data_IF_834885118781
#
_entry.id   IF_834885118781
#
_cell.length_a   1.000
_cell.length_b   1.000
_cell.length_c   1.000
_cell.angle_alpha   90.00
_cell.angle_beta   90.00
_cell.angle_gamma   90.00
#
_symmetry.space_group_name_H-M   'P 1'
#
loop_
_entity.id
_entity.type
_entity.pdbx_description
1 polymer ?
#
# COMPACT_ATOMS: atom_id res chain seq x y z
N UNK A 1 14.09 13.31 4.64
CA UNK A 1 13.16 12.19 4.26
C UNK A 1 14.30 11.26 4.17
N UNK A 2 13.80 10.49 4.94
CA UNK A 2 14.65 8.83 4.29
C UNK A 2 15.03 8.86 3.17
N UNK A 3 16.19 8.21 2.96
CA UNK A 3 16.86 7.69 1.46
C UNK A 3 15.92 6.97 0.79
N UNK A 4 15.74 7.09 -0.34
CA UNK A 4 14.81 5.95 -0.74
C UNK A 4 15.95 4.39 -0.60
N UNK A 5 15.21 3.37 -0.18
CA UNK A 5 15.77 2.14 -0.29
C UNK A 5 16.50 1.42 -1.36
N UNK A 6 17.60 0.95 -1.57
CA UNK A 6 18.16 0.19 -2.75
C UNK A 6 16.90 -0.88 -3.24
N UNK A 7 17.10 -1.30 -4.53
CA UNK A 7 16.18 -2.38 -5.28
C UNK A 7 14.71 -2.44 -5.00
N UNK A 8 14.22 -1.30 -4.94
CA UNK A 8 12.75 -0.96 -4.71
C UNK A 8 12.10 -0.62 -6.53
N UNK A 9 13.07 -1.32 -6.86
CA UNK A 9 12.24 -0.95 -8.62
C UNK A 9 11.05 -2.04 -8.84
N UNK A 10 11.43 -3.34 -8.17
CA UNK A 10 9.94 -4.36 -8.45
C UNK A 10 8.71 -3.61 -7.57
N UNK A 11 8.87 -3.31 -6.36
CA UNK A 11 7.97 -2.45 -5.89
C UNK A 11 7.16 -1.37 -6.85
N UNK A 12 8.03 -0.46 -7.14
CA UNK A 12 7.54 0.58 -7.68
C UNK A 12 6.69 0.29 -9.09
N UNK A 13 7.25 -0.94 -9.64
CA UNK A 13 6.54 -1.49 -10.85
C UNK A 13 5.41 -2.32 -10.76
N UNK A 14 5.23 -2.92 -9.65
CA UNK A 14 4.54 -3.36 -8.82
C UNK A 14 3.04 -1.97 -8.85
N UNK A 15 3.03 -1.27 -8.42
CA UNK A 15 2.82 -0.14 -8.07
C UNK A 15 2.00 0.44 -9.10
N UNK A 16 3.08 0.77 -10.35
CA UNK A 16 2.09 1.36 -11.10
C UNK A 16 1.71 0.39 -12.41
N UNK A 17 1.52 -0.92 -12.16
CA UNK A 17 1.27 -2.07 -13.31
C UNK A 17 -0.42 -1.51 -12.63
N UNK A 18 -0.67 -1.61 -11.01
CA UNK A 18 -1.77 -1.84 -10.35
C UNK A 18 -2.43 -0.25 -11.28
N UNK A 19 -1.92 0.83 -11.58
CA UNK A 19 -2.60 2.09 -11.66
C UNK A 19 -2.58 1.63 -12.83
N UNK A 20 -1.94 1.45 -13.53
CA UNK A 20 -1.75 0.87 -15.67
C UNK A 20 -3.56 0.21 -15.09
N UNK A 21 -3.59 -0.97 -15.03
CA UNK A 21 -4.78 -1.55 -14.75
C UNK A 21 -6.11 -1.02 -14.30
N UNK A 22 -5.91 -0.01 -13.23
CA UNK A 22 -7.08 0.52 -13.23
C UNK A 22 -7.78 1.50 -13.88
N UNK A 23 -6.54 2.05 -14.93
CA UNK A 23 -7.15 3.04 -15.79
C UNK A 23 -7.35 2.49 -17.08
N UNK A 24 -7.03 1.01 -17.33
CA UNK A 24 -7.12 0.26 -18.43
C UNK A 24 -8.90 -0.69 -18.61
N UNK A 25 -8.80 -0.94 -17.02
CA UNK A 25 -9.61 -1.95 -16.89
C UNK A 25 -11.22 -1.53 -15.82
N UNK A 26 -10.85 -0.56 -14.81
CA UNK A 26 -11.59 -0.35 -14.27
C UNK A 26 -11.58 -0.45 -13.02
N UNK A 27 -12.00 -0.06 -11.61
CA UNK A 27 -11.27 0.11 -10.46
C UNK A 27 -11.47 -1.54 -9.62
N UNK A 28 -13.20 -1.45 -10.28
CA UNK A 28 -13.25 -2.85 -9.54
C UNK A 28 -12.56 -4.25 -9.80
N UNK A 29 -12.36 -4.36 -11.16
CA UNK A 29 -11.63 -6.04 -11.33
C UNK A 29 -10.53 -5.67 -11.01
N UNK A 30 -9.62 -4.04 -10.29
CA UNK A 30 -8.31 -4.63 -10.11
C UNK A 30 -8.74 -4.26 -8.61
N UNK A 31 -9.18 -3.99 -7.83
CA UNK A 31 -9.46 -4.11 -6.22
C UNK A 31 -9.39 -6.05 -6.28
N UNK A 32 -10.38 -6.46 -6.79
CA UNK A 32 -10.35 -8.25 -7.26
C UNK A 32 -9.19 -8.89 -7.27
N UNK A 33 -8.45 -8.37 -8.36
CA UNK A 33 -7.12 -8.63 -8.87
C UNK A 33 -6.11 -8.47 -7.71
N UNK A 34 -5.99 -7.62 -7.26
CA UNK A 34 -5.19 -7.07 -5.86
C UNK A 34 -5.78 -8.10 -4.51
N UNK A 35 -6.86 -8.21 -4.45
CA UNK A 35 -6.79 -8.86 -2.72
C UNK A 35 -7.23 -10.75 -3.16
N UNK A 36 -7.60 -10.97 -4.51
CA UNK A 36 -7.85 -12.27 -4.86
C UNK A 36 -7.12 -13.31 -5.74
N UNK A 37 -6.72 -12.62 -6.58
CA UNK A 37 -5.27 -12.18 -7.64
C UNK A 37 -4.24 -13.00 -7.05
N UNK A 38 -3.28 -13.02 -8.02
CA UNK A 38 -1.90 -13.37 -8.28
C UNK A 38 -0.89 -12.36 -9.43
N UNK A 39 -1.39 -11.79 -10.22
CA UNK A 39 -0.87 -11.16 -11.27
C UNK A 39 -0.63 -9.12 -10.03
N UNK A 40 -0.64 -8.88 -8.98
CA UNK A 40 -0.18 -8.14 -8.18
C UNK A 40 0.53 -8.38 -7.31
N UNK A 41 1.16 -9.92 -6.94
CA UNK A 41 2.06 -10.17 -6.56
C UNK A 41 3.63 -10.24 -6.90
N UNK A 42 4.35 -9.98 -5.86
CA UNK A 42 5.62 -10.27 -6.30
C UNK A 42 6.43 -10.94 -4.72
N UNK A 43 6.69 -12.63 -5.09
CA UNK A 43 7.36 -12.40 -3.93
C UNK A 43 6.51 -12.13 -2.35
N UNK A 44 7.00 -11.52 -1.14
CA UNK A 44 6.75 -10.88 -0.28
C UNK A 44 5.99 -9.95 -0.74
N UNK A 45 5.96 -8.98 -1.69
CA UNK A 45 5.16 -7.71 -2.02
C UNK A 45 4.08 -8.26 -2.65
N UNK A 46 3.28 -7.39 -1.77
CA UNK A 46 1.41 -7.25 -2.05
C UNK A 46 1.07 -5.83 -2.63
N UNK A 47 0.01 -5.77 -3.05
CA UNK A 47 -0.51 -3.84 -3.36
C UNK A 47 -1.37 -3.38 -2.17
N UNK A 48 -1.97 -2.84 -1.99
CA UNK A 48 -3.01 -2.69 -0.97
C UNK A 48 -3.81 -0.97 -1.82
N UNK A 49 -5.26 -0.77 -1.70
CA UNK A 49 -5.69 0.06 -2.04
C UNK A 49 -6.63 1.00 -0.77
N UNK A 50 -6.62 1.72 -0.27
CA UNK A 50 -7.05 3.00 0.20
C UNK A 50 -7.74 4.19 -0.96
N UNK A 51 -8.97 4.20 -0.04
CA UNK A 51 -9.52 6.04 -0.61
C UNK A 51 -9.15 6.93 0.28
N UNK A 52 -9.26 8.18 0.04
CA UNK A 52 -8.42 9.22 0.50
C UNK A 52 -8.71 9.37 1.52
N UNK A 53 -9.79 8.57 2.20
CA UNK A 53 -10.42 9.02 3.47
C UNK A 53 -10.11 7.89 4.46
N UNK A 54 -9.56 6.84 4.00
CA UNK A 54 -8.57 5.71 4.76
C UNK A 54 -9.27 4.43 4.61
N UNK A 55 -10.22 4.16 4.28
CA UNK A 55 -11.11 3.10 3.88
C UNK A 55 -10.48 2.23 3.13
N UNK A 56 -10.14 0.94 3.51
CA UNK A 56 -9.45 -0.27 2.69
C UNK A 56 -10.60 -0.41 1.64
N UNK A 57 -9.85 -0.46 0.29
CA UNK A 57 -10.34 -1.14 -0.62
C UNK A 57 -10.20 -2.64 -1.66
N UNK A 58 -8.76 -2.94 -1.32
CA UNK A 58 -8.61 -4.01 -1.89
C UNK A 58 -7.17 -3.85 -1.03
N UNK A 59 -6.65 -5.32 -0.73
CA UNK A 59 -5.47 -5.87 0.17
C UNK A 59 -4.96 -7.07 0.00
N UNK A 60 -3.51 -7.06 -0.35
CA UNK A 60 -3.33 -8.29 -0.97
C UNK A 60 -2.77 -9.32 0.33
N UNK A 61 -2.36 -9.03 1.45
CA UNK A 61 -1.89 -9.60 1.90
C UNK A 61 -3.29 -10.22 3.35
N UNK A 62 -4.34 -9.35 3.64
CA UNK A 62 -5.01 -9.45 4.70
C UNK A 62 -6.81 -8.93 3.41
N UNK A 63 -7.49 -10.02 3.06
CA UNK A 63 -8.67 -9.38 3.01
C UNK A 63 -9.48 -9.14 3.65
N UNK A 64 -9.37 -9.33 5.20
CA UNK A 64 -10.26 -9.18 6.19
C UNK A 64 -10.33 -7.45 6.55
N UNK A 65 -9.30 -6.82 6.16
CA UNK A 65 -9.08 -5.19 6.17
C UNK A 65 -10.26 -4.58 5.13
N UNK A 66 -10.34 -5.36 3.69
CA UNK A 66 -11.02 -4.40 2.74
C UNK A 66 -12.95 -4.33 3.55
N UNK A 67 -12.88 -3.11 3.10
CA UNK A 67 -14.38 -2.26 3.80
C UNK A 67 -14.36 -1.62 4.71
N UNK A 68 -12.96 -1.74 5.55
CA UNK A 68 -12.65 -0.70 6.80
C UNK A 68 -12.26 0.32 7.09
N UNK A 69 -12.70 1.07 7.50
CA UNK A 69 -12.43 2.48 7.96
C UNK A 69 -11.05 2.35 8.74
N UNK A 70 -10.10 2.65 8.31
CA UNK A 70 -8.88 2.51 8.54
C UNK A 70 -7.98 3.68 8.91
N UNK A 71 -8.71 4.41 9.08
CA UNK A 71 -7.76 6.09 9.15
C UNK A 71 -7.33 6.83 10.53
N UNK A 72 -7.78 5.57 11.57
CA UNK A 72 -7.32 6.25 12.69
C UNK A 72 -6.61 4.73 13.14
N UNK A 73 -5.76 4.29 12.29
CA UNK A 73 -5.03 3.07 12.71
C UNK A 73 -3.52 3.86 12.91
N UNK A 74 -2.83 3.51 13.97
CA UNK A 74 -1.62 3.87 14.69
C UNK A 74 -0.37 2.28 14.37
N UNK A 75 0.35 2.67 14.25
CA UNK A 75 1.72 1.68 14.74
C UNK A 75 1.86 1.77 15.92
N UNK A 76 2.72 0.59 16.28
CA UNK A 76 3.20 0.64 17.93
C UNK A 76 3.48 1.54 18.36
N UNK A 77 4.45 2.28 17.82
CA UNK A 77 5.21 3.89 18.16
C UNK A 77 4.19 4.76 17.88
N UNK A 78 3.18 4.34 17.87
CA UNK A 78 1.80 5.96 18.07
C UNK A 78 1.70 6.51 16.34
N UNK A 79 2.58 5.78 15.13
CA UNK A 79 2.49 6.98 14.41
C UNK A 79 1.14 6.31 13.25
N UNK A 80 0.30 7.64 13.16
CA UNK A 80 -0.51 7.34 12.11
C UNK A 80 -0.53 6.49 10.63
N UNK A 81 -0.32 5.23 10.26
CA UNK A 81 0.23 4.73 9.39
C UNK A 81 -0.56 5.18 8.03
N UNK A 82 -1.99 4.83 8.00
CA UNK A 82 -2.95 5.01 6.97
C UNK A 82 -2.97 6.27 6.34
N UNK A 83 -3.14 7.28 7.71
CA UNK A 83 -2.92 8.68 7.40
C UNK A 83 -1.45 8.88 6.55
N UNK A 84 -0.74 8.68 6.95
CA UNK A 84 0.80 8.92 6.27
C UNK A 84 0.73 8.34 4.62
N UNK A 85 -0.11 7.14 4.44
CA UNK A 85 -0.46 6.95 3.03
C UNK A 85 -1.40 7.69 2.38
N UNK A 86 -2.27 8.01 2.84
CA UNK A 86 -3.01 9.24 2.35
C UNK A 86 -2.76 10.31 2.31
N UNK A 87 -1.55 10.91 3.02
CA UNK A 87 -0.97 12.16 2.65
C UNK A 87 -0.61 12.38 1.74
N UNK A 88 0.26 11.32 1.67
CA UNK A 88 1.33 11.07 0.59
C UNK A 88 0.38 11.01 -0.85
N UNK A 89 -0.73 10.40 -1.06
CA UNK A 89 -1.33 10.77 -2.23
C UNK A 89 -2.08 11.97 -2.02
N UNK A 90 -3.01 12.29 -0.99
CA UNK A 90 -2.85 13.92 -1.79
C UNK A 90 -2.32 14.94 -1.80
N UNK A 91 -0.79 15.09 -1.39
CA UNK A 91 0.03 15.96 -1.40
C UNK A 91 0.85 15.93 -1.79
N UNK A 92 1.25 15.11 -2.93
CA UNK A 92 2.24 14.74 -3.69
C UNK A 92 1.78 14.11 -5.17
N UNK A 93 0.98 13.47 -4.59
CA UNK A 93 0.36 12.17 -5.81
C UNK A 93 0.96 10.83 -5.85
N UNK A 94 2.25 10.93 -5.52
CA UNK A 94 3.34 9.23 -5.48
C UNK A 94 4.45 10.27 -4.32
N UNK A 95 4.91 8.70 -3.79
CA UNK A 95 5.87 9.06 -2.51
C UNK A 95 5.97 7.82 -2.32
N UNK A 96 7.31 7.98 -1.46
CA UNK A 96 7.39 7.24 0.04
C UNK A 96 6.89 7.79 1.19
N UNK A 97 6.48 7.25 2.00
CA UNK A 97 6.28 7.22 3.57
C UNK A 97 7.20 7.23 4.06
N UNK A 98 7.67 7.91 5.57
CA UNK A 98 8.04 7.49 6.43
C UNK A 98 8.32 6.24 7.18
N UNK A 99 9.32 5.16 7.66
CA UNK A 99 9.27 4.66 7.79
C UNK A 99 8.24 4.04 9.32
N UNK A 100 7.46 3.30 9.55
CA UNK A 100 6.66 2.42 9.78
C UNK A 100 6.81 1.47 10.41
N UNK A 101 6.21 0.84 11.66
CA UNK A 101 6.10 -0.39 11.99
C UNK A 101 5.26 -1.12 11.60
N UNK A 102 5.49 -2.30 10.94
CA UNK A 102 3.82 -3.24 11.05
C UNK A 102 4.32 -4.72 11.27
N UNK A 103 2.84 -5.39 11.18
CA UNK A 103 2.59 -6.89 10.82
C UNK A 103 3.30 -7.62 10.20
N UNK A 104 4.70 -8.53 9.94
CA UNK A 104 4.95 -9.06 8.24
C UNK A 104 3.73 -10.30 8.37
N UNK A 105 3.32 -10.40 7.37
CA UNK A 105 2.68 -11.50 7.03
C UNK A 105 3.43 -12.95 7.06
N UNK A 106 4.34 -12.98 6.73
CA UNK A 106 5.27 -13.69 6.10
C UNK A 106 6.04 -14.58 7.35
N UNK A 107 6.20 -13.06 8.55
CA UNK A 107 7.29 -13.61 9.73
C UNK A 107 6.21 -14.04 11.03
N UNK A 108 5.07 -12.93 10.99
CA UNK A 108 4.15 -12.71 12.54
C UNK A 108 5.13 -11.86 13.26
N UNK A 109 6.12 -11.23 12.48
CA UNK A 109 6.87 -10.32 13.64
C UNK A 109 6.39 -9.22 13.34
N UNK A 110 6.32 -7.89 14.54
CA UNK A 110 6.62 -6.46 13.98
C UNK A 110 8.22 -5.87 13.61
N UNK A 111 8.43 -5.66 12.56
CA UNK A 111 9.61 -5.27 11.58
C UNK A 111 8.81 -3.60 10.95
N UNK A 112 10.19 -2.97 10.73
CA UNK A 112 9.80 -2.17 9.96
C UNK A 112 9.92 -1.67 8.93
N UNK A 113 8.80 -1.17 7.91
CA UNK A 113 8.10 -0.71 6.47
C UNK A 113 8.19 0.59 5.89
N UNK A 114 8.90 0.53 4.46
CA UNK A 114 8.18 1.52 4.30
C UNK A 114 7.27 1.43 2.62
N UNK A 115 6.79 1.99 2.59
CA UNK A 115 5.70 2.14 1.35
C UNK A 115 5.92 3.18 0.29
N UNK A 116 5.58 2.88 -0.78
CA UNK A 116 5.34 3.61 -2.32
C UNK A 116 4.21 4.01 -2.69
N UNK A 117 3.80 4.93 -2.44
CA UNK A 117 2.33 5.41 -2.59
C UNK A 117 1.92 6.30 -4.13
N UNK A 118 1.28 5.64 -5.06
CA UNK A 118 0.79 6.50 -6.48
C UNK A 118 -0.81 6.72 -6.62
N UNK A 119 -1.08 8.46 -6.53
CA UNK A 119 -2.57 8.44 -6.43
C UNK A 119 -3.07 8.20 -7.79
N UNK A 120 -4.31 7.42 -8.13
CA UNK A 120 -5.49 7.72 -9.65
C UNK A 120 -6.60 8.14 -9.18
N UNK A 121 -7.41 9.30 -9.29
CA UNK A 121 -8.44 9.70 -8.97
C UNK A 121 -8.40 9.81 -7.69
N UNK A 122 -9.37 8.92 -7.16
CA UNK A 122 -9.24 9.13 -4.98
C UNK A 122 -9.33 7.88 -4.62
N UNK A 123 -8.18 7.25 -5.37
CA UNK A 123 -7.54 6.39 -4.78
C UNK A 123 -5.99 6.34 -4.30
N UNK A 124 -5.52 5.79 -3.21
CA UNK A 124 -3.91 5.68 -2.96
C UNK A 124 -4.04 4.54 -3.14
N UNK A 125 -2.63 4.07 -4.11
CA UNK A 125 -2.19 2.35 -4.60
C UNK A 125 -0.91 2.42 -3.72
N UNK A 126 -1.11 1.52 -3.33
CA UNK A 126 0.58 0.84 -2.51
C UNK A 126 0.93 0.05 -2.61
N UNK A 127 2.21 -0.33 -2.18
CA UNK A 127 3.00 -1.20 -1.87
C UNK A 127 4.34 -0.82 -0.79
N UNK A 128 4.45 -2.00 0.15
CA UNK A 128 5.72 -1.37 1.10
C UNK A 128 6.49 -2.65 0.61
N UNK A 129 7.89 -2.54 1.74
CA UNK A 129 8.62 -3.55 1.81
C UNK A 129 9.17 -3.56 3.18
N UNK A 130 9.35 -4.57 3.81
CA UNK A 130 9.76 -4.76 5.21
C UNK A 130 11.16 -4.59 5.43
N UNK A 131 11.70 -4.30 6.38
CA UNK A 131 13.20 -3.97 6.55
C UNK A 131 13.62 -4.31 8.15
N UNK A 132 14.66 -4.81 8.43
CA UNK A 132 15.06 -5.20 9.77
C UNK A 132 15.14 -3.97 10.82
#
# INVERSE_FOLDING_TARGET
PEPVPENLGPLEALVKKTVALIKANGADKTFDEVTNGKGLKDRDLYVFIYDLNGKCLAHGANPKLVGKDLIGMKDPDGKPLIQMLVDVAKNKGKGWTDTVKFRNPATDQIQSRVNYIERVGDLAVGSGVFRD
#
